data_IF_676307749754
#
_entry.id   IF_676307749754
#
_cell.length_a   1.000
_cell.length_b   1.000
_cell.length_c   1.000
_cell.angle_alpha   90.00
_cell.angle_beta   90.00
_cell.angle_gamma   90.00
#
_symmetry.space_group_name_H-M   'P 1'
#
loop_
_entity.id
_entity.type
_entity.pdbx_description
1 polymer ?
#
# COMPACT_ATOMS: atom_id res chain seq x y z
N UNK A 1 30.10 -3.03 10.39
CA UNK A 1 28.68 -4.26 9.75
C UNK A 1 27.48 -3.91 8.97
N UNK A 2 27.28 -4.59 7.96
CA UNK A 2 26.49 -3.67 6.86
C UNK A 2 25.31 -4.43 7.50
N UNK A 3 24.10 -3.97 7.16
CA UNK A 3 22.78 -4.85 7.51
C UNK A 3 21.67 -4.55 6.44
N UNK A 4 21.51 -5.17 5.49
CA UNK A 4 20.29 -5.48 4.57
C UNK A 4 18.86 -5.50 5.19
N UNK A 5 18.10 -4.75 4.89
CA UNK A 5 16.95 -5.31 5.64
C UNK A 5 15.24 -4.60 4.34
N UNK A 6 14.55 -5.51 4.42
CA UNK A 6 13.39 -5.58 3.32
C UNK A 6 12.50 -4.40 3.68
N UNK A 7 11.85 -4.30 2.64
CA UNK A 7 11.04 -2.80 3.21
C UNK A 7 9.47 -3.95 3.71
N UNK A 8 8.98 -4.27 2.50
CA UNK A 8 7.97 -4.82 2.49
C UNK A 8 7.46 -6.26 3.16
N UNK A 9 5.76 -5.82 4.58
CA UNK A 9 6.15 -6.66 5.59
C UNK A 9 7.42 -7.67 6.23
N UNK A 10 8.36 -6.60 6.46
CA UNK A 10 9.32 -6.42 6.79
C UNK A 10 9.21 -5.13 8.13
N UNK A 11 9.38 -3.97 7.19
CA UNK A 11 9.84 -2.85 7.88
C UNK A 11 7.57 -2.46 7.71
N UNK A 12 6.94 -2.30 6.61
CA UNK A 12 5.93 -1.79 6.10
C UNK A 12 5.12 -3.03 5.94
N UNK A 13 3.68 -2.60 6.39
CA UNK A 13 2.77 -3.81 6.65
C UNK A 13 1.55 -3.25 5.48
N UNK A 14 2.50 -4.05 4.35
CA UNK A 14 1.40 -3.78 2.77
C UNK A 14 0.42 -4.79 2.50
N UNK A 15 0.08 -6.10 3.54
CA UNK A 15 -0.97 -6.63 3.68
C UNK A 15 -2.01 -5.62 4.29
N UNK A 16 -1.71 -4.80 5.05
CA UNK A 16 -2.87 -4.05 5.65
C UNK A 16 -3.07 -2.66 5.07
N UNK A 17 -1.72 -2.68 4.16
CA UNK A 17 -2.14 -1.03 3.33
C UNK A 17 -3.01 -1.79 1.79
N UNK A 18 -3.29 -2.85 1.73
CA UNK A 18 -4.39 -3.68 0.36
C UNK A 18 -5.61 -3.53 1.03
N UNK A 19 -5.15 -4.56 2.13
CA UNK A 19 -6.92 -4.15 3.30
C UNK A 19 -7.49 -2.89 3.36
N UNK A 20 -6.89 -1.96 3.16
CA UNK A 20 -7.17 -0.35 3.53
C UNK A 20 -7.62 -0.20 2.14
N UNK A 21 -7.16 -0.15 0.58
CA UNK A 21 -7.61 0.12 -0.50
C UNK A 21 -8.76 -0.86 -1.08
N UNK A 22 -8.69 -2.04 -0.63
CA UNK A 22 -9.85 -3.15 -0.85
C UNK A 22 -11.28 -2.45 -0.46
N UNK A 23 -11.04 -2.03 1.09
CA UNK A 23 -12.23 -1.49 1.74
C UNK A 23 -12.29 0.07 1.04
N UNK A 24 -12.07 0.84 0.65
CA UNK A 24 -12.29 1.90 -0.50
C UNK A 24 -12.74 2.15 -1.58
N UNK A 25 -12.50 0.96 -2.22
CA UNK A 25 -12.86 0.46 -3.22
C UNK A 25 -14.45 -0.24 -2.89
N UNK A 26 -14.16 -0.73 -2.02
CA UNK A 26 -15.68 -1.82 -1.68
C UNK A 26 -17.11 -0.53 -1.49
N UNK A 27 -16.40 0.44 -0.59
CA UNK A 27 -17.13 1.32 0.40
C UNK A 27 -17.88 2.32 -0.73
N UNK A 28 -16.75 2.29 -2.27
CA UNK A 28 -17.20 3.15 -3.48
C UNK A 28 -18.05 1.97 -4.91
N UNK A 29 -18.52 1.12 -4.41
CA UNK A 29 -19.08 0.13 -5.02
C UNK A 29 -18.67 -0.57 -6.28
N UNK A 30 -17.07 -1.26 -5.84
CA UNK A 30 -16.39 -2.21 -6.35
C UNK A 30 -16.31 -3.49 -5.32
N UNK A 31 -17.11 -4.17 -5.71
CA UNK A 31 -16.90 -5.73 -5.14
C UNK A 31 -15.56 -6.14 -5.16
N UNK A 32 -14.68 -6.55 -3.87
CA UNK A 32 -13.91 -7.34 -3.34
C UNK A 32 -13.23 -8.30 -4.53
N UNK A 33 -13.98 -8.70 -4.79
CA UNK A 33 -14.11 -9.57 -6.09
C UNK A 33 -13.18 -9.16 -7.10
N UNK A 34 -13.81 -8.34 -7.66
CA UNK A 34 -13.55 -7.25 -8.74
C UNK A 34 -12.16 -6.37 -9.13
N UNK A 35 -11.90 -6.55 -7.52
CA UNK A 35 -10.41 -5.43 -6.96
C UNK A 35 -9.64 -6.56 -7.28
N UNK A 36 -9.47 -7.68 -6.91
CA UNK A 36 -8.77 -8.76 -6.48
C UNK A 36 -8.12 -9.22 -8.01
N UNK A 37 -9.58 -9.44 -8.90
CA UNK A 37 -9.09 -9.85 -10.08
C UNK A 37 -8.77 -8.97 -11.10
N UNK A 38 -8.83 -7.54 -11.08
CA UNK A 38 -7.72 -6.66 -11.69
C UNK A 38 -6.47 -6.31 -11.24
N UNK A 39 -6.46 -6.68 -9.44
CA UNK A 39 -5.01 -6.95 -8.89
C UNK A 39 -4.11 -7.76 -9.68
N UNK A 40 -4.80 -8.91 -9.95
CA UNK A 40 -4.16 -10.13 -9.98
C UNK A 40 -3.74 -10.39 -11.87
N UNK A 41 -4.73 -8.91 -12.80
CA UNK A 41 -4.19 -8.86 -13.44
C UNK A 41 -3.23 -8.11 -14.29
N UNK A 42 -2.94 -6.90 -13.53
CA UNK A 42 -1.93 -6.04 -13.73
C UNK A 42 -0.61 -7.27 -12.92
N UNK A 43 -0.81 -7.69 -11.93
CA UNK A 43 0.32 -8.24 -11.66
C UNK A 43 1.15 -9.38 -12.57
N UNK A 44 -0.14 -9.94 -13.38
CA UNK A 44 0.28 -10.98 -14.11
C UNK A 44 0.77 -10.76 -15.51
N UNK A 45 0.64 -9.03 -16.09
CA UNK A 45 1.10 -9.07 -16.89
C UNK A 45 2.12 -7.91 -17.12
N UNK A 46 2.94 -8.54 -15.93
CA UNK A 46 4.71 -7.84 -15.43
C UNK A 46 5.12 -6.82 -15.94
N UNK A 47 4.33 -5.84 -16.99
CA UNK A 47 4.99 -4.50 -18.03
C UNK A 47 4.81 -3.91 -17.10
N UNK A 48 4.12 -3.27 -16.15
CA UNK A 48 3.65 -2.30 -15.54
C UNK A 48 3.65 -2.37 -13.92
N UNK A 49 4.40 -1.22 -13.67
CA UNK A 49 4.01 -0.81 -12.31
C UNK A 49 2.86 -0.90 -11.71
N UNK A 50 1.93 -1.58 -10.61
CA UNK A 50 0.70 -1.56 -10.10
C UNK A 50 0.59 -0.23 -9.06
N UNK A 51 -0.49 0.83 -9.81
CA UNK A 51 -0.50 1.99 -8.73
C UNK A 51 -2.03 2.08 -8.58
N UNK A 52 -2.37 2.52 -7.52
CA UNK A 52 -4.13 2.55 -7.24
C UNK A 52 -4.85 3.34 -8.43
N UNK A 53 -4.20 4.39 -8.74
CA UNK A 53 -4.50 5.70 -9.64
C UNK A 53 -5.29 4.90 -10.99
N UNK A 54 -4.17 3.46 -11.86
CA UNK A 54 -4.92 2.70 -12.62
C UNK A 54 -5.75 1.54 -11.72
N UNK A 55 -5.99 1.63 -11.17
CA UNK A 55 -7.22 0.88 -10.66
C UNK A 55 -8.35 1.22 -10.45
N UNK A 56 -8.52 2.80 -10.35
CA UNK A 56 -9.57 4.05 -10.28
C UNK A 56 -9.73 3.96 -11.67
N UNK A 57 -8.66 4.15 -12.63
CA UNK A 57 -8.90 4.74 -14.43
C UNK A 57 -9.60 3.17 -15.05
N UNK A 58 -9.36 1.91 -14.49
CA UNK A 58 -10.13 1.00 -15.24
C UNK A 58 -11.76 0.61 -14.80
N UNK A 59 -12.10 1.29 -13.18
CA UNK A 59 -13.53 1.12 -12.46
C UNK A 59 -14.21 1.98 -13.11
N UNK A 60 -13.21 3.23 -14.08
CA UNK A 60 -14.24 4.42 -13.74
C UNK A 60 -14.41 4.50 -15.34
N UNK A 61 -13.86 3.41 -16.14
CA UNK A 61 -14.57 3.44 -17.34
C UNK A 61 -15.41 1.94 -17.75
N UNK A 62 -15.38 1.29 -16.93
CA UNK A 62 -15.95 0.34 -16.76
C UNK A 62 -17.26 -0.27 -15.81
N UNK A 63 -17.42 0.65 -14.78
CA UNK A 63 -18.17 0.98 -13.76
C UNK A 63 -18.46 2.45 -13.40
N UNK A 64 -19.98 2.54 -13.38
CA UNK A 64 -20.47 3.70 -12.76
C UNK A 64 -20.00 3.87 -11.67
N UNK A 65 -18.32 4.19 -11.10
CA UNK A 65 -18.00 4.12 -10.41
C UNK A 65 -17.56 6.12 -9.58
N UNK A 66 -17.59 6.71 -8.77
CA UNK A 66 -17.08 8.27 -8.24
C UNK A 66 -15.59 7.91 -8.25
N UNK A 67 -14.77 8.15 -9.20
CA UNK A 67 -13.58 7.94 -9.82
C UNK A 67 -13.10 9.12 -8.59
N UNK A 68 -13.60 10.12 -8.30
CA UNK A 68 -13.24 11.42 -7.79
C UNK A 68 -12.99 11.36 -6.45
N UNK A 69 -14.13 10.37 -6.11
CA UNK A 69 -14.22 10.20 -4.57
C UNK A 69 -13.20 8.63 -4.10
N UNK A 70 -13.76 7.83 -5.09
CA UNK A 70 -12.51 6.74 -4.49
C UNK A 70 -10.96 7.46 -4.44
N UNK A 71 -10.60 8.48 -5.33
CA UNK A 71 -9.27 9.66 -5.68
C UNK A 71 -8.96 10.16 -3.82
N UNK A 72 -10.03 10.74 -3.82
CA UNK A 72 -9.75 11.47 -2.57
C UNK A 72 -9.50 10.74 -1.25
N UNK A 73 -10.23 9.36 -1.32
CA UNK A 73 -10.56 8.54 0.02
C UNK A 73 -8.76 8.14 -0.69
N UNK A 74 -7.91 7.65 -1.25
CA UNK A 74 -6.48 6.96 -1.79
C UNK A 74 -5.75 8.36 -0.89
N UNK A 75 -6.05 9.46 -1.35
CA UNK A 75 -4.83 10.38 -1.11
C UNK A 75 -4.98 10.91 -0.03
N UNK A 76 -6.05 10.78 0.72
CA UNK A 76 -6.22 10.43 2.63
C UNK A 76 -5.73 9.61 2.98
N UNK A 77 -5.94 8.22 2.41
CA UNK A 77 -4.91 7.13 2.80
C UNK A 77 -3.38 7.68 2.54
N UNK A 78 -2.97 7.72 2.09
CA UNK A 78 -1.34 8.07 1.63
C UNK A 78 -0.90 9.30 2.37
N UNK A 79 -1.69 10.26 2.58
CA UNK A 79 -0.83 10.94 3.63
C UNK A 79 -0.83 10.80 4.94
N UNK A 80 -1.71 9.12 5.34
CA UNK A 80 -1.53 8.53 6.98
C UNK A 80 -0.40 7.19 6.42
N UNK A 81 0.51 7.36 6.43
CA UNK A 81 1.28 5.78 5.68
C UNK A 81 1.76 5.55 6.80
N UNK A 82 2.37 5.92 7.99
CA UNK A 82 3.46 6.00 9.25
C UNK A 82 2.61 5.12 9.96
N UNK A 83 1.29 5.17 10.21
CA UNK A 83 0.75 3.80 10.79
C UNK A 83 0.67 2.34 9.80
N UNK A 84 1.10 2.73 8.92
CA UNK A 84 1.35 1.17 7.96
C UNK A 84 3.16 0.46 8.87
N UNK A 85 4.03 0.93 9.27
CA UNK A 85 5.38 1.32 9.83
C UNK A 85 4.60 0.27 11.19
N UNK A 86 5.32 -1.49 11.00
CA UNK A 86 5.36 -2.20 11.95
C UNK A 86 6.00 -1.33 13.44
N UNK A 87 5.96 -1.91 14.47
CA UNK A 87 6.17 -1.09 15.83
C UNK A 87 7.35 -1.71 15.95
N UNK A 88 7.85 -3.02 15.96
CA UNK A 88 8.86 -3.81 16.53
C UNK A 88 10.04 -2.99 15.04
N UNK A 89 9.98 -2.73 13.57
CA UNK A 89 10.83 -2.24 12.77
C UNK A 89 11.19 -0.98 13.38
N UNK A 90 10.41 -0.16 14.20
CA UNK A 90 10.72 1.06 14.79
C UNK A 90 11.60 1.04 16.25
N UNK A 91 11.62 0.30 16.68
CA UNK A 91 12.33 -0.11 18.08
C UNK A 91 13.86 -0.67 17.53
N UNK A 92 13.71 -1.43 16.91
CA UNK A 92 15.04 -2.33 15.72
C UNK A 92 15.92 -1.01 15.39
N UNK A 93 14.82 -0.18 14.67
CA UNK A 93 15.91 1.35 13.83
C UNK A 93 16.60 2.30 14.53
N UNK A 94 15.78 2.63 15.86
CA UNK A 94 16.24 3.20 17.47
C UNK A 94 17.42 2.48 17.60
N UNK A 95 17.23 1.50 18.13
CA UNK A 95 18.59 0.97 18.78
C UNK A 95 19.74 0.59 17.93
N UNK A 96 19.55 0.28 16.70
CA UNK A 96 20.11 0.01 16.03
C UNK A 96 21.11 1.45 15.63
N UNK A 97 20.40 2.69 15.36
CA UNK A 97 21.40 3.69 15.46
C UNK A 97 21.64 3.86 16.25
N UNK A 98 21.44 3.70 18.18
CA UNK A 98 22.39 4.36 18.87
C UNK A 98 23.38 3.51 19.25
N UNK A 99 23.55 2.01 18.72
CA UNK A 99 24.72 1.05 18.38
C UNK A 99 25.52 1.87 17.60
N UNK A 100 25.32 2.39 16.63
CA UNK A 100 26.17 3.15 15.71
C UNK A 100 26.89 4.04 16.05
N UNK A 101 25.98 4.84 16.91
CA UNK A 101 26.82 5.98 17.41
C UNK A 101 27.76 5.58 18.64
N UNK A 102 27.69 5.32 19.18
CA UNK A 102 28.01 4.37 20.57
C UNK A 102 29.88 4.12 19.94
N UNK A 103 29.26 3.57 18.44
CA UNK A 103 30.68 2.99 18.14
C UNK A 103 31.32 3.83 17.28
N UNK A 104 31.50 5.23 17.48
CA UNK A 104 31.87 6.50 16.97
C UNK A 104 32.75 6.82 17.54
#
# INVERSE_FOLDING_TARGET
MKIFIDFDDVIFNTKLLKKSLVKIFSENGVPKKDFEEFYRLIFKNQKTTHTPLKHIGFFAKNKEVDSSKISFHIEKLLKNLKSYVFNDAKIFLKHFSQLKNLSK
#
